data_IF_961010344632
#
_entry.id   IF_961010344632
#
_cell.length_a   1.000
_cell.length_b   1.000
_cell.length_c   1.000
_cell.angle_alpha   90.00
_cell.angle_beta   90.00
_cell.angle_gamma   90.00
#
_symmetry.space_group_name_H-M   'P 1'
#
loop_
_entity.id
_entity.type
_entity.pdbx_description
1 polymer ?
#
# COMPACT_ATOMS: atom_id res chain seq x y z
N UNK A 1 1.54 12.91 16.99
CA UNK A 1 1.17 12.71 15.26
C UNK A 1 0.25 11.29 15.40
N UNK A 2 -1.01 11.62 14.72
CA UNK A 2 -1.31 10.21 14.64
C UNK A 2 -1.04 9.47 13.49
N UNK A 3 -0.91 7.98 13.17
CA UNK A 3 -0.74 6.97 12.49
C UNK A 3 -1.94 6.52 11.22
N UNK A 4 -1.22 6.58 10.15
CA UNK A 4 -2.01 6.44 9.18
C UNK A 4 -1.71 5.16 8.37
N UNK A 5 -2.23 4.15 7.51
CA UNK A 5 -2.21 3.25 6.60
C UNK A 5 -2.06 3.58 5.55
N UNK A 6 -1.60 3.31 4.30
CA UNK A 6 -1.73 3.50 3.27
C UNK A 6 -1.66 2.24 2.51
N UNK A 7 -2.81 2.04 1.74
CA UNK A 7 -3.20 0.38 1.20
C UNK A 7 -3.09 0.76 -0.22
N UNK A 8 -1.97 -0.42 -0.79
CA UNK A 8 -2.10 -0.16 -2.13
C UNK A 8 -2.97 -0.80 -2.99
N UNK A 9 -4.02 -0.60 -4.08
CA UNK A 9 -4.63 -1.19 -4.77
C UNK A 9 -4.36 -1.41 -6.13
N UNK A 10 -4.36 -2.52 -6.58
CA UNK A 10 -4.21 -3.07 -8.43
C UNK A 10 -2.59 -2.37 -8.73
N UNK A 11 -2.59 -1.33 -9.38
CA UNK A 11 -1.12 -1.00 -10.11
C UNK A 11 0.32 -1.47 -10.73
N UNK A 12 -0.62 -2.98 -11.20
CA UNK A 12 0.24 -4.18 -11.87
C UNK A 12 1.63 -3.29 -12.82
N UNK A 13 2.82 -3.40 -12.30
CA UNK A 13 3.77 -3.02 -13.47
C UNK A 13 4.13 -4.08 -14.31
N UNK A 14 3.49 -5.83 -14.25
CA UNK A 14 4.23 -7.00 -14.93
C UNK A 14 4.13 -6.67 -16.55
N UNK A 15 3.16 -5.73 -16.86
CA UNK A 15 3.00 -5.72 -18.51
C UNK A 15 4.30 -4.68 -19.17
N UNK A 16 4.60 -3.98 -18.12
CA UNK A 16 6.17 -3.24 -18.56
C UNK A 16 7.39 -3.76 -18.70
N UNK A 17 8.27 -3.25 -19.62
CA UNK A 17 9.41 -3.70 -20.04
C UNK A 17 10.50 -3.56 -18.80
N UNK A 18 11.62 -4.45 -18.93
CA UNK A 18 12.30 -4.61 -17.71
C UNK A 18 12.78 -3.30 -17.32
N UNK A 19 13.47 -2.52 -18.25
CA UNK A 19 13.70 -0.60 -17.75
C UNK A 19 12.44 -0.41 -16.99
N UNK A 20 11.45 0.05 -17.59
CA UNK A 20 10.52 1.04 -16.93
C UNK A 20 10.46 0.24 -15.70
N UNK A 21 10.12 -1.72 -15.70
CA UNK A 21 9.92 -1.99 -14.29
C UNK A 21 11.02 -0.88 -13.11
N UNK A 22 12.34 -1.40 -13.68
CA UNK A 22 13.34 -1.00 -13.05
C UNK A 22 12.85 0.47 -12.43
N UNK A 23 12.74 1.31 -13.43
CA UNK A 23 12.91 2.96 -13.45
C UNK A 23 11.42 3.20 -12.39
N UNK A 24 10.59 2.15 -12.37
CA UNK A 24 9.25 2.43 -11.77
C UNK A 24 9.57 2.09 -10.15
N UNK A 25 10.13 1.28 -9.97
CA UNK A 25 10.80 1.03 -8.65
C UNK A 25 11.79 2.06 -7.77
N UNK A 26 12.32 2.75 -9.13
CA UNK A 26 13.39 3.52 -8.14
C UNK A 26 12.52 4.68 -7.49
N UNK A 27 11.07 4.63 -8.41
CA UNK A 27 10.39 6.04 -8.01
C UNK A 27 9.87 5.90 -6.56
N UNK A 28 9.57 4.20 -5.95
CA UNK A 28 9.35 3.84 -4.93
C UNK A 28 10.13 4.08 -3.65
N UNK A 29 11.82 3.74 -4.03
CA UNK A 29 12.71 4.14 -3.15
C UNK A 29 12.64 5.41 -2.64
N UNK A 30 12.66 6.03 -4.37
CA UNK A 30 12.39 7.66 -3.54
C UNK A 30 11.80 7.92 -2.68
N UNK A 31 10.07 7.63 -3.25
CA UNK A 31 9.12 8.18 -1.97
C UNK A 31 9.61 7.75 -0.42
N UNK A 32 9.55 6.57 -0.23
CA UNK A 32 10.08 6.04 0.78
C UNK A 32 11.56 6.65 1.55
N UNK A 33 12.36 7.12 0.64
CA UNK A 33 13.32 8.00 1.18
C UNK A 33 12.97 9.10 1.78
N UNK A 34 12.28 9.53 0.94
CA UNK A 34 12.06 11.23 1.52
C UNK A 34 11.00 10.90 2.48
N UNK A 35 9.76 9.60 2.54
CA UNK A 35 9.23 9.51 3.93
C UNK A 35 9.89 9.77 4.93
N UNK A 36 11.44 9.10 5.04
CA UNK A 36 12.13 8.44 5.97
C UNK A 36 12.75 9.80 6.36
N UNK A 37 13.64 10.61 5.30
CA UNK A 37 14.14 11.68 5.94
C UNK A 37 12.87 12.72 6.96
N UNK A 38 11.99 12.66 6.19
CA UNK A 38 10.77 14.07 7.05
C UNK A 38 10.33 12.83 8.47
N UNK A 39 10.70 11.55 8.59
CA UNK A 39 10.14 10.81 9.75
C UNK A 39 9.31 10.66 9.78
N UNK A 40 8.70 10.51 8.78
CA UNK A 40 7.07 10.01 8.76
C UNK A 40 6.85 8.44 8.21
N UNK A 41 7.42 7.88 7.83
CA UNK A 41 7.67 6.54 7.50
C UNK A 41 7.69 5.42 8.92
N UNK A 42 7.27 4.87 9.20
CA UNK A 42 6.93 4.09 10.16
C UNK A 42 7.37 2.20 9.12
N UNK A 43 6.49 1.90 8.31
CA UNK A 43 6.64 0.62 8.27
C UNK A 43 6.29 0.77 7.03
N UNK A 44 6.15 -1.08 6.32
CA UNK A 44 5.91 -1.54 5.42
C UNK A 44 6.31 -2.32 4.33
N UNK A 45 5.29 -3.12 3.32
CA UNK A 45 5.73 -4.24 3.33
C UNK A 45 4.79 -4.30 1.79
N UNK A 46 5.72 -5.25 0.97
CA UNK A 46 4.73 -5.33 -0.41
C UNK A 46 4.36 -6.49 -0.30
N UNK A 47 3.44 -6.80 -0.82
CA UNK A 47 2.98 -8.50 -1.09
C UNK A 47 3.30 -8.87 -2.64
N UNK A 48 3.39 -10.50 -2.12
CA UNK A 48 3.24 -11.18 -3.47
C UNK A 48 1.98 -11.85 -3.70
N UNK A 49 1.84 -11.33 -5.09
CA UNK A 49 0.54 -12.09 -5.79
C UNK A 49 0.08 -13.91 -5.06
N UNK A 50 -1.22 -14.07 -5.35
CA UNK A 50 -1.24 -15.46 -4.60
C UNK A 50 -1.89 -15.56 -2.93
N UNK A 51 -2.27 -16.22 -2.74
CA UNK A 51 -2.83 -16.35 -1.34
C UNK A 51 -3.55 -17.12 -1.18
N UNK A 52 -4.02 -17.28 -0.02
CA UNK A 52 -5.45 -18.65 0.64
C UNK A 52 -6.49 -17.23 0.97
N UNK A 53 -7.54 -17.50 0.84
CA UNK A 53 -9.12 -16.51 1.21
C UNK A 53 -9.80 -17.46 2.53
N UNK A 54 -9.90 -17.40 3.71
CA UNK A 54 -10.73 -17.57 4.76
C UNK A 54 -12.41 -17.23 4.77
N UNK A 55 -13.33 -17.97 5.27
CA UNK A 55 -14.65 -17.38 4.94
C UNK A 55 -15.25 -18.22 5.45
N UNK A 56 -16.29 -17.05 6.18
CA UNK A 56 -17.52 -18.26 6.92
C UNK A 56 -17.24 -18.67 8.26
N UNK A 57 -18.65 -19.68 8.63
CA UNK A 57 -18.46 -19.44 10.13
C UNK A 57 -17.22 -20.87 10.49
N UNK A 58 -17.67 -21.92 8.95
CA UNK A 58 -16.88 -22.86 8.53
C UNK A 58 -15.49 -22.84 8.11
N UNK A 59 -14.98 -21.87 8.31
CA UNK A 59 -13.94 -21.40 8.06
C UNK A 59 -13.26 -21.83 6.87
N UNK A 60 -13.99 -21.94 5.81
CA UNK A 60 -14.23 -22.33 4.29
C UNK A 60 -12.43 -21.92 3.83
N UNK A 61 -11.60 -22.38 2.94
CA UNK A 61 -10.14 -22.01 2.49
C UNK A 61 -10.80 -21.96 0.98
N UNK A 62 -9.87 -21.25 0.43
CA UNK A 62 -9.68 -20.87 -1.32
C UNK A 62 -8.78 -20.15 -1.78
N UNK A 63 -8.34 -20.82 -2.81
CA UNK A 63 -7.26 -19.64 -3.32
C UNK A 63 -7.51 -18.05 -3.26
N UNK A 64 -7.06 -17.56 -3.32
CA UNK A 64 -7.05 -16.16 -3.09
C UNK A 64 -5.64 -14.92 -3.27
N UNK A 65 -6.12 -14.03 -3.31
CA UNK A 65 -7.43 -13.10 -3.84
C UNK A 65 -8.32 -13.46 -4.79
N UNK A 66 -9.97 -13.56 -5.03
CA UNK A 66 -10.32 -13.18 -5.62
C UNK A 66 -10.84 -12.32 -6.31
N UNK A 67 -10.44 -11.11 -6.19
CA UNK A 67 -10.71 -9.75 -7.07
C UNK A 67 -9.83 -9.81 -8.32
N UNK A 68 -10.49 -8.91 -9.02
CA UNK A 68 -9.93 -8.62 -9.92
C UNK A 68 -8.73 -8.08 -10.19
N UNK A 69 -7.43 -8.68 -10.69
CA UNK A 69 -6.51 -8.01 -10.96
C UNK A 69 -6.18 -6.41 -10.35
N UNK A 70 -7.43 -5.89 -10.79
CA UNK A 70 -6.97 -4.04 -10.16
C UNK A 70 -7.24 -4.47 -8.81
N UNK A 71 -8.01 -4.93 -8.48
CA UNK A 71 -8.22 -4.82 -6.91
C UNK A 71 -7.71 -5.54 -6.08
N UNK A 72 -6.59 -6.26 -5.93
CA UNK A 72 -5.87 -6.91 -5.24
C UNK A 72 -5.15 -5.72 -4.25
N UNK A 73 -4.88 -5.85 -3.42
CA UNK A 73 -4.22 -4.90 -2.49
C UNK A 73 -2.69 -5.63 -2.60
N UNK A 74 -1.95 -4.78 -3.02
CA UNK A 74 -0.13 -4.99 -3.21
C UNK A 74 0.86 -4.54 -1.79
N UNK A 75 0.61 -3.88 -1.03
CA UNK A 75 0.66 -3.61 0.36
C UNK A 75 0.51 -2.36 0.36
N UNK A 76 1.58 -2.16 1.76
CA UNK A 76 0.68 -1.27 2.42
C UNK A 76 2.06 -0.17 2.89
N UNK A 77 1.78 1.10 3.93
CA UNK A 77 2.74 1.51 4.03
C UNK A 77 1.76 1.80 5.59
N UNK A 78 2.42 2.44 6.86
CA UNK A 78 2.54 2.90 7.78
C UNK A 78 3.43 4.38 7.76
N UNK A 79 2.66 4.93 8.04
CA UNK A 79 3.07 6.80 7.94
C UNK A 79 2.22 7.13 9.36
N UNK A 80 3.36 8.68 9.76
CA UNK A 80 2.78 9.21 10.66
C UNK A 80 2.90 10.81 9.64
N UNK A 81 1.42 11.49 10.99
CA UNK A 81 0.73 12.21 9.69
C UNK A 81 0.18 13.32 10.95
N UNK A 82 -0.28 14.95 11.22
CA UNK A 82 -0.62 15.50 11.86
C UNK A 82 -2.00 15.27 11.81
N UNK A 83 -2.81 14.99 10.72
CA UNK A 83 -4.16 14.68 10.15
C UNK A 83 -4.12 14.00 8.87
N UNK A 84 -5.55 14.10 8.95
CA UNK A 84 -6.17 13.01 7.43
C UNK A 84 -5.59 13.64 6.12
N UNK A 85 -5.88 14.82 5.88
CA UNK A 85 -5.47 16.02 5.26
C UNK A 85 -3.68 16.12 5.18
N UNK A 86 -3.23 16.37 5.79
CA UNK A 86 -1.82 15.75 6.03
C UNK A 86 -1.43 14.51 5.10
N UNK A 87 -2.09 13.57 5.86
CA UNK A 87 -1.98 11.93 5.03
C UNK A 87 -2.13 11.73 3.82
N UNK A 88 -3.09 12.39 3.31
CA UNK A 88 -3.79 12.29 1.75
C UNK A 88 -2.95 13.17 0.84
N UNK A 89 -2.06 13.99 1.54
CA UNK A 89 -1.04 15.01 0.30
C UNK A 89 -0.04 14.12 0.01
N UNK A 90 0.43 13.61 1.52
CA UNK A 90 1.80 12.69 0.97
C UNK A 90 1.23 11.44 -0.05
N UNK A 91 0.02 10.80 0.31
CA UNK A 91 -0.47 9.98 -0.38
C UNK A 91 -0.59 10.14 -2.02
N UNK A 92 -0.56 11.11 -2.38
CA UNK A 92 -0.74 11.60 -3.83
C UNK A 92 0.99 11.48 -4.65
N UNK A 93 1.66 11.11 -3.52
CA UNK A 93 3.14 10.85 -4.31
C UNK A 93 3.55 9.73 -4.72
N UNK A 94 2.43 8.70 -4.58
CA UNK A 94 2.60 7.46 -4.62
C UNK A 94 3.18 7.19 -6.50
N UNK A 95 3.98 6.29 -7.07
CA UNK A 95 4.09 5.88 -8.09
C UNK A 95 2.64 5.00 -9.17
N UNK A 96 2.29 4.90 -8.36
CA UNK A 96 1.35 3.52 -8.92
C UNK A 96 -0.17 4.11 -9.71
N UNK A 97 -0.15 5.76 -9.43
CA UNK A 97 -1.45 5.74 -10.09
C UNK A 97 -1.46 5.81 -11.91
N UNK A 98 -0.16 5.98 -12.25
CA UNK A 98 0.39 5.68 -13.55
C UNK A 98 -0.38 4.36 -14.43
N UNK A 99 -0.27 3.34 -13.23
CA UNK A 99 -0.56 1.89 -13.63
C UNK A 99 -2.03 1.56 -13.28
N UNK A 100 -2.68 3.17 -13.13
CA UNK A 100 -4.31 2.45 -12.29
C UNK A 100 -4.79 1.90 -11.03
N UNK A 101 -3.18 2.27 -10.31
CA UNK A 101 -3.31 2.19 -8.82
C UNK A 101 -4.21 2.57 -8.21
N UNK A 102 -5.15 2.55 -6.68
CA UNK A 102 -5.23 3.02 -5.82
C UNK A 102 -4.82 3.58 -4.52
N UNK A 103 -5.19 4.50 -3.84
CA UNK A 103 -4.44 4.72 -2.76
C UNK A 103 -5.36 4.32 -1.69
N UNK A 104 -5.78 3.89 -0.60
CA UNK A 104 -6.24 4.18 0.87
C UNK A 104 -5.91 4.53 1.40
N UNK A 105 -6.46 5.84 2.57
CA UNK A 105 -5.76 6.27 3.40
C UNK A 105 -6.50 5.86 4.64
N UNK A 106 -6.21 5.32 5.51
CA UNK A 106 -7.08 4.90 6.91
C UNK A 106 -6.11 5.56 8.03
N UNK A 107 -6.89 6.22 9.02
CA UNK A 107 -5.98 6.26 10.16
C UNK A 107 -6.05 5.04 11.41
N UNK A 108 -5.00 5.02 11.61
CA UNK A 108 -5.33 3.45 12.59
C UNK A 108 -5.38 3.25 13.88
N UNK A 109 -6.42 2.62 14.06
CA UNK A 109 -7.36 2.93 15.51
C UNK A 109 -6.48 2.60 16.74
N UNK A 110 -6.09 3.54 17.55
CA UNK A 110 -5.27 3.65 18.77
C UNK A 110 -6.00 2.19 19.61
N UNK A 111 -5.20 1.63 20.14
CA UNK A 111 -5.63 0.68 21.46
C UNK A 111 -5.06 1.25 22.99
N UNK A 112 -5.12 1.93 23.81
CA UNK A 112 -4.56 2.10 24.50
C UNK A 112 -4.90 0.69 25.81
N UNK A 113 -3.63 0.84 26.47
CA UNK A 113 -3.93 -0.46 27.29
C UNK A 113 -3.30 -2.05 26.75
N UNK A 114 -3.49 -2.30 25.40
CA UNK A 114 -2.77 -2.99 25.12
C UNK A 114 -1.52 -3.86 24.99
#
# INVERSE_FOLDING_TARGET
MEKYMFIFIGGDPSHLSPEAQQAHMQKWFAWVEKLSREKKYVAGEALLPGGKTIRGSKKSVTDGPYAEGKEIVGGFFVIEAKDLNEAVEMAKACPDYELGGIVEVREVMKFDNM
#
